data_IF_877375241312
#
_entry.id   IF_877375241312
#
_cell.length_a   1.000
_cell.length_b   1.000
_cell.length_c   1.000
_cell.angle_alpha   90.00
_cell.angle_beta   90.00
_cell.angle_gamma   90.00
#
_symmetry.space_group_name_H-M   'P 1'
#
loop_
_entity.id
_entity.type
_entity.pdbx_description
1 polymer ?
#
# COMPACT_ATOMS: atom_id res chain seq x y z
N UNK A 1 -37.24 -10.60 11.67
CA UNK A 1 -36.02 -10.92 11.91
C UNK A 1 -35.40 -10.92 13.20
N UNK A 2 -35.04 -12.00 13.63
CA UNK A 2 -34.46 -12.24 14.88
C UNK A 2 -33.23 -11.36 14.79
N UNK A 3 -32.76 -11.11 16.38
CA UNK A 3 -32.07 -10.13 16.64
C UNK A 3 -29.87 -10.97 15.14
N UNK A 4 -30.31 -12.21 16.00
CA UNK A 4 -29.03 -13.30 15.51
C UNK A 4 -28.95 -13.11 13.78
N UNK A 5 -30.19 -13.71 13.52
CA UNK A 5 -30.47 -13.59 12.29
C UNK A 5 -29.50 -12.29 11.39
N UNK A 6 -30.30 -11.02 11.99
CA UNK A 6 -29.77 -9.98 11.07
C UNK A 6 -28.13 -9.87 11.21
N UNK A 7 -27.56 -10.42 12.48
CA UNK A 7 -26.31 -10.01 12.93
C UNK A 7 -25.15 -11.13 11.77
N UNK A 8 -25.91 -11.94 11.78
CA UNK A 8 -25.17 -12.94 10.92
C UNK A 8 -25.45 -12.56 9.56
N UNK A 9 -26.73 -12.22 9.27
CA UNK A 9 -26.29 -11.63 7.55
C UNK A 9 -26.06 -9.99 7.44
N UNK A 10 -25.71 -9.38 8.24
CA UNK A 10 -25.37 -8.58 8.10
C UNK A 10 -23.25 -8.67 8.03
N UNK A 11 -22.65 -9.27 8.59
CA UNK A 11 -21.52 -10.15 8.44
C UNK A 11 -21.16 -10.57 7.21
N UNK A 12 -22.01 -11.72 6.93
CA UNK A 12 -22.25 -12.39 5.72
C UNK A 12 -21.94 -10.79 4.31
N UNK A 13 -22.91 -9.85 4.31
CA UNK A 13 -22.93 -9.53 3.41
C UNK A 13 -21.45 -8.47 3.67
N UNK A 14 -20.98 -8.13 4.92
CA UNK A 14 -19.57 -7.19 4.80
C UNK A 14 -18.67 -8.27 4.32
N UNK A 15 -18.24 -9.60 4.52
CA UNK A 15 -17.46 -10.01 3.93
C UNK A 15 -17.77 -10.46 2.11
N UNK A 16 -18.68 -10.93 1.55
CA UNK A 16 -18.92 -10.63 0.51
C UNK A 16 -18.73 -9.25 -0.11
N UNK A 17 -19.21 -8.24 0.53
CA UNK A 17 -18.33 -6.89 -0.37
C UNK A 17 -17.72 -6.55 -0.67
N UNK A 18 -16.85 -6.91 0.98
CA UNK A 18 -15.31 -6.74 1.15
C UNK A 18 -14.66 -7.78 -0.01
N UNK A 19 -15.18 -8.95 0.13
CA UNK A 19 -14.16 -9.75 -1.47
C UNK A 19 -14.24 -8.83 -2.46
N UNK A 20 -15.71 -8.64 -2.91
CA UNK A 20 -15.69 -8.00 -4.04
C UNK A 20 -15.25 -6.51 -4.51
N UNK A 21 -14.80 -5.48 -3.53
CA UNK A 21 -13.90 -4.51 -3.13
C UNK A 21 -12.87 -4.69 -3.77
N UNK A 22 -11.96 -5.65 -2.89
CA UNK A 22 -11.32 -6.80 -3.39
C UNK A 22 -10.33 -6.58 -4.46
N UNK A 23 -11.78 -7.40 -5.29
CA UNK A 23 -11.42 -7.54 -6.65
C UNK A 23 -11.47 -6.13 -7.57
N UNK A 24 -12.15 -5.49 -7.42
CA UNK A 24 -12.56 -4.41 -7.95
C UNK A 24 -11.15 -3.63 -7.67
N UNK A 25 -10.59 -3.04 -6.53
CA UNK A 25 -8.97 -2.53 -6.74
C UNK A 25 -8.01 -3.19 -7.25
N UNK A 26 -7.89 -5.08 -6.79
CA UNK A 26 -7.29 -5.54 -8.01
C UNK A 26 -7.22 -5.19 -9.62
N UNK A 27 -8.18 -5.22 -9.95
CA UNK A 27 -8.93 -5.25 -11.43
C UNK A 27 -8.59 -3.72 -12.02
N UNK A 28 -8.09 -2.31 -10.78
CA UNK A 28 -8.31 -1.34 -11.14
C UNK A 28 -6.42 -1.17 -11.42
N UNK A 29 -5.85 -1.53 -10.24
CA UNK A 29 -4.39 -1.43 -10.72
C UNK A 29 -3.51 -2.37 -11.54
N UNK A 30 -4.62 -3.63 -12.02
CA UNK A 30 -3.95 -4.58 -13.43
C UNK A 30 -4.26 -3.03 -14.51
N UNK A 31 -5.46 -2.62 -14.53
CA UNK A 31 -5.58 -1.59 -15.96
C UNK A 31 -4.27 -0.24 -16.08
N UNK A 32 -4.48 0.58 -14.48
CA UNK A 32 -3.64 1.10 -14.11
C UNK A 32 -1.95 1.15 -14.68
N UNK A 33 -1.66 0.07 -13.51
CA UNK A 33 -0.44 -0.25 -13.29
C UNK A 33 0.07 -1.45 -14.39
N UNK A 34 -0.67 -1.72 -15.56
CA UNK A 34 -0.33 -3.40 -15.94
C UNK A 34 0.35 -4.74 -15.34
N UNK A 35 -0.43 -4.93 -14.06
CA UNK A 35 0.48 -5.38 -13.05
C UNK A 35 -0.50 -6.16 -12.26
N UNK A 36 -1.03 -7.35 -11.60
CA UNK A 36 -1.62 -7.94 -10.56
C UNK A 36 -1.31 -7.72 -9.47
N UNK A 37 -1.83 -7.08 -8.63
CA UNK A 37 -1.24 -6.61 -6.92
C UNK A 37 -2.62 -6.35 -6.40
N UNK A 38 -1.98 -6.75 -5.46
CA UNK A 38 -3.21 -6.81 -3.97
C UNK A 38 -2.90 -5.53 -3.40
N UNK A 39 -3.76 -4.82 -3.82
CA UNK A 39 -3.97 -3.66 -3.34
C UNK A 39 -4.52 -3.36 -1.93
N UNK A 40 -5.24 -4.10 -1.04
CA UNK A 40 -5.80 -4.17 -0.27
C UNK A 40 -4.68 -3.81 1.18
N UNK A 41 -5.10 -3.22 2.18
CA UNK A 41 -4.73 -3.06 3.58
C UNK A 41 -4.37 -4.56 4.32
N UNK A 42 -5.59 -5.35 3.51
CA UNK A 42 -5.21 -6.46 4.16
C UNK A 42 -4.32 -7.65 3.59
N UNK A 43 -3.79 -8.69 4.22
CA UNK A 43 -3.10 -9.56 2.99
C UNK A 43 -3.96 -10.34 2.52
N UNK A 44 -4.77 -10.78 3.07
CA UNK A 44 -6.17 -11.76 2.27
C UNK A 44 -7.20 -10.86 1.10
N UNK A 45 -8.13 -11.57 0.63
CA UNK A 45 -8.79 -10.82 -0.43
C UNK A 45 -10.10 -10.40 0.02
N UNK A 46 -9.80 -9.26 1.07
CA UNK A 46 -11.14 -8.71 1.74
C UNK A 46 -10.84 -6.68 1.84
N UNK A 47 -11.37 -5.84 1.37
CA UNK A 47 -10.97 -4.67 1.52
C UNK A 47 -12.19 -4.39 2.28
N UNK A 48 -11.93 -4.18 4.07
CA UNK A 48 -13.11 -3.89 4.66
C UNK A 48 -14.07 -2.65 4.39
N UNK A 49 -13.24 -1.25 4.26
CA UNK A 49 -14.33 -0.21 3.39
C UNK A 49 -15.47 -0.45 2.69
N UNK A 50 -15.12 -1.12 1.34
CA UNK A 50 -15.83 -1.98 0.77
C UNK A 50 -17.37 -2.50 1.72
N UNK A 51 -16.72 -3.56 2.44
CA UNK A 51 -17.95 -3.93 2.99
C UNK A 51 -18.61 -2.60 4.11
N UNK A 52 -18.13 -2.20 4.89
CA UNK A 52 -18.84 -1.55 5.58
C UNK A 52 -19.96 -0.03 4.63
N UNK A 53 -18.85 0.16 3.44
CA UNK A 53 -19.68 0.86 2.44
C UNK A 53 -21.46 0.52 2.33
N UNK A 54 -20.68 -1.00 1.83
CA UNK A 54 -21.82 -1.41 0.80
C UNK A 54 -23.09 -2.31 2.20
N UNK A 55 -22.72 -2.36 3.23
CA UNK A 55 -23.60 -2.95 4.11
C UNK A 55 -24.79 -1.50 4.70
N UNK A 56 -23.19 -0.18 5.06
CA UNK A 56 -24.33 1.05 5.62
C UNK A 56 -25.25 1.38 4.08
N UNK A 57 -24.98 0.78 3.13
CA UNK A 57 -25.88 1.40 1.93
C UNK A 57 -27.45 0.72 1.75
N UNK A 58 -26.87 -0.67 2.11
CA UNK A 58 -28.30 -1.34 1.80
C UNK A 58 -28.91 -1.39 2.93
N UNK A 59 -28.53 -1.30 3.98
CA UNK A 59 -29.41 -0.49 5.28
C UNK A 59 -29.90 1.14 5.12
N UNK A 60 -29.55 1.90 4.76
CA UNK A 60 -29.87 3.15 4.41
C UNK A 60 -30.73 3.41 3.67
N UNK A 61 -30.71 2.27 2.37
CA UNK A 61 -31.98 2.45 1.95
C UNK A 61 -32.79 2.27 2.53
N UNK A 62 -32.89 0.83 2.53
CA UNK A 62 -33.54 0.01 3.41
C UNK A 62 -34.61 0.75 4.60
N UNK A 63 -33.76 1.67 5.03
CA UNK A 63 -34.81 2.55 5.92
C UNK A 63 -35.32 3.19 5.63
N UNK A 64 -35.83 4.18 4.53
CA UNK A 64 -36.46 4.66 3.70
C UNK A 64 -37.47 4.52 3.48
N UNK A 65 -38.94 5.04 3.51
CA UNK A 65 -40.31 4.10 3.13
C UNK A 65 -40.29 4.04 1.73
N UNK A 66 -40.61 2.94 1.29
CA UNK A 66 -40.84 2.50 -0.38
C UNK A 66 -41.78 3.34 -0.86
N UNK A 67 -41.40 4.24 -1.81
CA UNK A 67 -42.35 5.10 -2.76
C UNK A 67 -44.00 4.11 -3.17
N UNK A 68 -44.49 4.60 -3.68
CA UNK A 68 -45.94 3.97 -4.06
C UNK A 68 -45.76 3.15 -5.49
N UNK A 69 -44.73 3.73 -5.74
CA UNK A 69 -43.37 2.59 -7.16
C UNK A 69 -43.46 1.49 -6.50
N UNK A 70 -42.92 1.04 -5.50
CA UNK A 70 -42.54 -0.13 -5.00
C UNK A 70 -40.96 -0.07 -5.36
N UNK A 71 -40.23 0.96 -5.78
CA UNK A 71 -39.16 1.06 -5.83
C UNK A 71 -37.72 2.39 -5.66
N UNK A 72 -36.98 2.66 -4.99
CA UNK A 72 -36.50 3.78 -4.90
C UNK A 72 -35.86 4.52 -6.31
N UNK A 73 -36.18 5.55 -6.22
CA UNK A 73 -35.66 6.42 -7.83
C UNK A 73 -33.99 5.94 -7.75
N UNK A 74 -33.31 6.07 -8.66
CA UNK A 74 -31.76 6.22 -9.31
C UNK A 74 -30.98 7.01 -8.45
N UNK A 75 -31.89 8.19 -8.74
CA UNK A 75 -31.37 9.82 -7.91
C UNK A 75 -31.14 9.68 -6.97
N UNK A 76 -32.47 9.48 -6.03
CA UNK A 76 -32.17 9.07 -4.89
C UNK A 76 -31.05 7.97 -3.94
N UNK A 77 -30.82 7.04 -4.57
CA UNK A 77 -30.12 6.27 -4.18
C UNK A 77 -28.21 7.07 -4.37
N UNK A 78 -28.21 7.83 -5.94
CA UNK A 78 -26.98 8.24 -6.38
C UNK A 78 -26.72 8.75 -4.60
N UNK A 79 -27.61 9.84 -4.37
CA UNK A 79 -27.09 10.91 -3.43
C UNK A 79 -27.26 10.59 -2.09
N UNK A 80 -27.92 9.65 -1.80
CA UNK A 80 -27.99 8.66 -0.47
C UNK A 80 -26.30 8.20 -0.51
N UNK A 81 -25.96 7.12 -1.76
CA UNK A 81 -24.93 6.56 -2.11
C UNK A 81 -22.97 7.34 -2.06
N UNK A 82 -23.23 8.34 -2.69
CA UNK A 82 -22.76 9.77 -2.76
C UNK A 82 -22.13 10.06 -1.24
N UNK A 83 -23.01 10.54 -0.67
CA UNK A 83 -22.80 11.25 1.05
C UNK A 83 -22.52 10.09 1.90
N UNK A 84 -22.72 8.94 1.80
CA UNK A 84 -22.38 7.61 2.86
C UNK A 84 -20.85 7.29 2.82
N UNK A 85 -20.49 7.08 1.48
CA UNK A 85 -19.46 6.17 0.62
C UNK A 85 -17.98 7.33 0.88
N UNK A 86 -18.57 8.64 0.52
CA UNK A 86 -17.74 9.65 0.78
C UNK A 86 -17.49 10.41 2.50
N UNK A 87 -18.58 10.21 3.44
CA UNK A 87 -18.28 10.00 4.61
C UNK A 87 -17.55 8.52 5.18
N UNK A 88 -17.78 7.52 4.32
CA UNK A 88 -16.59 6.74 4.90
C UNK A 88 -15.48 6.84 4.36
N UNK A 89 -15.34 7.22 3.57
CA UNK A 89 -13.81 7.57 3.31
C UNK A 89 -13.08 8.25 3.75
N UNK A 90 -13.77 9.26 4.05
CA UNK A 90 -13.34 10.55 4.95
C UNK A 90 -12.84 9.96 6.26
N UNK A 91 -13.95 8.94 6.88
CA UNK A 91 -13.52 8.75 8.24
C UNK A 91 -12.64 7.76 8.14
N UNK A 92 -12.63 6.53 7.49
CA UNK A 92 -11.75 5.58 7.39
C UNK A 92 -10.11 5.80 6.42
N UNK A 93 -10.06 7.46 6.30
CA UNK A 93 -8.57 7.56 5.27
C UNK A 93 -8.21 8.47 6.82
N UNK A 94 -9.19 9.31 7.25
CA UNK A 94 -9.14 9.92 8.75
C UNK A 94 -7.94 8.84 9.62
N UNK A 95 -9.17 7.99 10.23
CA UNK A 95 -8.75 7.23 11.25
C UNK A 95 -7.21 6.09 10.52
N UNK A 96 -7.85 5.80 9.62
CA UNK A 96 -6.17 4.99 9.32
C UNK A 96 -4.71 6.11 9.28
N UNK A 97 -5.32 7.06 8.98
CA UNK A 97 -3.63 8.25 8.92
C UNK A 97 -3.30 8.51 10.92
N UNK A 98 -4.26 8.73 11.45
CA UNK A 98 -3.96 8.86 12.75
C UNK A 98 -3.71 7.77 13.00
N UNK A 99 -4.00 6.33 13.04
CA UNK A 99 -3.26 4.76 14.05
C UNK A 99 -2.28 4.87 13.17
N UNK A 100 -1.57 4.90 11.87
CA UNK A 100 -0.42 4.61 10.66
C UNK A 100 0.19 5.43 10.86
N UNK A 101 0.14 6.75 10.82
CA UNK A 101 0.58 8.76 10.26
C UNK A 101 0.86 8.15 8.79
N UNK A 102 0.14 7.29 8.14
CA UNK A 102 0.41 6.76 6.75
C UNK A 102 -0.77 7.79 6.08
N UNK A 103 -0.63 8.15 4.88
CA UNK A 103 -1.86 8.33 3.92
C UNK A 103 -1.68 6.96 3.12
N UNK A 104 -2.86 6.43 2.88
CA UNK A 104 -2.53 4.99 1.84
C UNK A 104 -3.26 5.40 0.43
N UNK A 105 -4.29 6.61 0.14
CA UNK A 105 -4.48 7.77 -0.77
C UNK A 105 -3.80 8.76 -0.71
N UNK A 106 -4.23 9.86 -1.30
CA UNK A 106 -3.85 11.32 -1.61
C UNK A 106 -4.83 12.01 -2.66
N UNK A 107 -5.43 12.79 -2.25
CA UNK A 107 -5.97 13.22 -3.90
C UNK A 107 -6.16 14.75 -3.51
N UNK A 108 -4.85 15.23 -2.73
CA UNK A 108 -4.39 16.77 -2.86
C UNK A 108 -3.98 17.20 -3.86
N UNK A 109 -3.62 17.04 -5.00
CA UNK A 109 -3.56 17.11 -6.34
C UNK A 109 -5.32 17.28 -6.89
N UNK A 110 -6.16 17.15 -6.62
CA UNK A 110 -7.33 16.79 -7.02
C UNK A 110 -7.98 18.33 -7.06
N UNK A 111 -9.05 18.96 -7.45
CA UNK A 111 -9.37 20.15 -7.35
C UNK A 111 -10.87 19.72 -6.52
N UNK A 112 -11.04 20.53 -5.47
CA UNK A 112 -12.06 20.61 -4.52
C UNK A 112 -11.90 19.43 -3.07
N UNK A 113 -10.37 19.19 -3.51
CA UNK A 113 -10.20 18.14 -2.14
C UNK A 113 -10.55 18.31 -0.85
N UNK A 114 -11.16 17.91 0.04
CA UNK A 114 -10.92 17.95 1.62
C UNK A 114 -9.98 16.91 2.42
N UNK A 115 -8.97 18.03 2.59
CA UNK A 115 -7.40 17.23 3.03
C UNK A 115 -6.71 16.46 2.39
N UNK A 116 -6.90 16.20 1.21
CA UNK A 116 -6.74 14.95 0.07
C UNK A 116 -7.59 13.86 0.55
N UNK A 117 -8.12 13.78 1.37
CA UNK A 117 -8.98 12.10 1.59
C UNK A 117 -10.02 12.10 1.07
N UNK A 118 -10.55 12.95 0.28
CA UNK A 118 -11.81 13.05 -0.67
C UNK A 118 -11.78 14.16 -1.71
N UNK A 119 -12.48 13.71 -2.73
CA UNK A 119 -12.95 15.12 -3.52
C UNK A 119 -14.05 14.68 -4.67
N UNK A 120 -14.39 15.59 -5.40
CA UNK A 120 -16.26 15.45 -5.54
C UNK A 120 -15.94 14.84 -6.51
N UNK A 121 -14.76 14.83 -7.45
CA UNK A 121 -14.64 13.37 -8.92
C UNK A 121 -15.25 11.65 -8.41
N UNK A 122 -14.44 11.62 -7.30
CA UNK A 122 -14.26 10.21 -6.67
C UNK A 122 -15.58 10.23 -5.89
N UNK A 123 -16.31 11.47 -5.06
CA UNK A 123 -17.78 11.30 -4.42
C UNK A 123 -18.65 11.16 -5.62
N UNK A 124 -19.14 11.32 -6.79
CA UNK A 124 -19.54 11.24 -7.82
C UNK A 124 -19.91 10.26 -8.92
N UNK A 125 -18.78 9.30 -8.44
CA UNK A 125 -18.47 7.42 -9.05
C UNK A 125 -18.79 6.94 -7.78
N UNK A 126 -18.24 7.26 -6.66
CA UNK A 126 -19.36 6.16 -6.30
C UNK A 126 -20.35 6.26 -5.83
N UNK A 127 -21.27 7.60 -5.82
CA UNK A 127 -22.95 7.55 -6.43
C UNK A 127 -23.10 6.61 -7.29
N UNK A 128 -22.74 7.30 -8.84
CA UNK A 128 -22.71 6.33 -9.94
C UNK A 128 -22.71 4.72 -9.11
N UNK A 129 -21.80 4.14 -8.60
CA UNK A 129 -21.29 2.67 -8.23
C UNK A 129 -22.24 2.59 -7.25
N UNK A 130 -23.05 2.94 -5.96
CA UNK A 130 -24.07 2.90 -5.51
C UNK A 130 -25.14 3.05 -6.15
N UNK A 131 -25.54 3.16 -7.27
CA UNK A 131 -26.88 3.05 -8.02
C UNK A 131 -27.03 1.40 -8.71
N UNK A 132 -25.94 1.28 -9.23
CA UNK A 132 -25.27 0.13 -9.94
C UNK A 132 -25.23 -1.38 -8.74
N UNK A 133 -24.54 -0.77 -7.70
CA UNK A 133 -24.72 -1.89 -6.50
C UNK A 133 -26.36 -2.60 -6.13
N UNK A 134 -26.83 -1.05 -5.90
CA UNK A 134 -28.33 -1.62 -5.65
C UNK A 134 -29.09 -1.82 -6.35
N UNK A 135 -29.07 -1.61 -7.35
CA UNK A 135 -30.12 -1.99 -8.62
C UNK A 135 -29.73 -3.10 -9.27
N UNK A 136 -28.45 -3.35 -9.09
CA UNK A 136 -28.44 -4.82 -9.99
C UNK A 136 -27.70 -5.81 -9.57
N UNK A 137 -26.32 -5.27 -8.64
CA UNK A 137 -25.29 -5.96 -7.96
C UNK A 137 -26.09 -6.83 -6.82
N UNK A 138 -26.27 -6.30 -5.85
CA UNK A 138 -27.25 -6.50 -4.53
C UNK A 138 -28.46 -7.07 -5.04
N UNK A 139 -29.45 -6.91 -5.60
CA UNK A 139 -30.60 -7.87 -6.00
C UNK A 139 -29.72 -9.45 -6.57
N UNK A 140 -29.36 -9.54 -7.37
CA UNK A 140 -28.25 -10.78 -8.28
C UNK A 140 -27.81 -11.67 -7.01
N UNK A 141 -26.91 -10.92 -6.06
CA UNK A 141 -26.20 -11.25 -5.01
C UNK A 141 -27.30 -12.30 -3.87
N UNK A 142 -27.90 -11.40 -3.30
CA UNK A 142 -29.28 -11.76 -2.90
C UNK A 142 -30.18 -12.90 -3.14
N UNK A 143 -30.50 -13.12 -4.21
CA UNK A 143 -30.96 -14.37 -5.08
C UNK A 143 -29.99 -15.99 -4.78
N UNK A 144 -28.61 -15.27 -5.34
CA UNK A 144 -28.14 -16.44 -5.32
C UNK A 144 -27.71 -16.81 -3.32
N UNK A 145 -27.77 -16.27 -2.68
CA UNK A 145 -27.45 -16.06 -0.98
C UNK A 145 -28.85 -16.64 -0.32
N UNK A 146 -30.33 -16.12 -0.60
CA UNK A 146 -31.12 -16.40 0.03
C UNK A 146 -31.46 -17.99 0.09
N UNK A 147 -31.15 -18.76 -0.41
CA UNK A 147 -31.30 -20.97 -0.37
C UNK A 147 -30.33 -21.01 1.12
N UNK A 148 -29.20 -20.24 1.30
CA UNK A 148 -28.17 -20.57 1.74
C UNK A 148 -29.13 -20.54 3.97
N UNK A 149 -28.77 -22.27 4.50
CA UNK A 149 -29.07 -22.48 5.82
C UNK A 149 -28.12 -21.61 6.74
N UNK A 150 -28.99 -21.04 7.59
CA UNK A 150 -29.04 -19.99 8.30
C UNK A 150 -27.37 -20.79 9.17
N UNK A 151 -27.58 -21.70 9.74
CA UNK A 151 -26.35 -22.82 10.32
C UNK A 151 -25.18 -22.90 9.75
N UNK A 152 -25.24 -22.74 7.83
CA UNK A 152 -24.15 -22.93 6.68
C UNK A 152 -23.74 -21.51 7.04
N UNK A 153 -24.42 -19.99 7.11
CA UNK A 153 -23.95 -18.87 7.11
C UNK A 153 -23.12 -18.70 7.70
N UNK A 154 -23.94 -18.83 9.40
CA UNK A 154 -23.00 -18.33 10.74
C UNK A 154 -21.72 -19.26 10.56
N UNK A 155 -21.53 -20.43 10.10
CA UNK A 155 -20.20 -21.16 10.07
C UNK A 155 -19.46 -20.72 9.05
N UNK A 156 -20.00 -20.22 8.05
CA UNK A 156 -18.71 -19.38 7.17
C UNK A 156 -18.69 -18.20 8.00
N UNK A 157 -19.14 -17.49 8.30
CA UNK A 157 -18.82 -15.89 8.89
C UNK A 157 -18.09 -16.37 10.26
N UNK A 158 -18.24 -17.15 10.74
CA UNK A 158 -16.81 -17.39 11.86
C UNK A 158 -15.62 -18.12 11.24
N UNK A 159 -15.71 -18.46 10.31
CA UNK A 159 -14.12 -18.84 9.84
C UNK A 159 -13.54 -17.74 9.37
N UNK A 160 -14.45 -17.13 8.73
CA UNK A 160 -14.50 -15.52 7.55
C UNK A 160 -13.50 -14.32 8.75
N UNK A 161 -14.23 -14.75 9.56
CA UNK A 161 -14.20 -13.75 10.95
C UNK A 161 -12.91 -13.74 11.45
N UNK A 162 -12.20 -15.43 12.00
CA UNK A 162 -11.35 -15.64 12.75
C UNK A 162 -9.98 -14.85 11.88
N UNK A 163 -9.77 -15.52 10.41
CA UNK A 163 -9.67 -15.33 9.08
C UNK A 163 -9.36 -13.35 9.09
N UNK A 164 -10.27 -12.70 9.19
CA UNK A 164 -10.44 -11.67 8.88
C UNK A 164 -9.28 -10.90 10.49
N UNK A 165 -9.52 -11.43 11.72
CA UNK A 165 -8.85 -11.00 12.64
C UNK A 165 -7.56 -11.29 12.72
N UNK A 166 -7.02 -12.29 12.15
CA UNK A 166 -5.89 -12.78 12.50
C UNK A 166 -4.87 -11.76 11.05
N UNK A 167 -5.69 -11.72 10.02
CA UNK A 167 -5.36 -10.98 8.54
C UNK A 167 -5.30 -9.23 9.43
N UNK A 168 -6.10 -8.83 9.70
CA UNK A 168 -5.90 -7.44 10.83
C UNK A 168 -4.48 -7.51 11.55
N UNK A 169 -4.69 -8.16 12.40
CA UNK A 169 -3.31 -8.16 13.31
C UNK A 169 -2.10 -8.52 12.75
N UNK A 170 -1.60 -8.98 11.35
CA UNK A 170 -0.96 -8.62 10.75
C UNK A 170 -0.38 -7.94 9.90
N UNK A 171 -1.38 -7.42 9.21
CA UNK A 171 -1.73 -5.76 8.44
C UNK A 171 -1.26 -4.63 9.42
N UNK A 172 -1.58 -5.04 10.24
CA UNK A 172 -1.10 -3.80 11.53
C UNK A 172 0.17 -3.90 11.97
N UNK A 173 0.53 -5.30 12.22
CA UNK A 173 2.17 -5.33 12.54
C UNK A 173 2.83 -4.76 11.16
N UNK A 174 2.74 -5.41 9.64
CA UNK A 174 3.22 -4.99 8.86
C UNK A 174 3.37 -3.05 8.29
N UNK A 175 2.39 -2.68 8.70
CA UNK A 175 1.93 -1.43 8.92
C UNK A 175 3.06 -0.59 10.04
N UNK A 176 2.70 -0.82 11.12
CA UNK A 176 3.57 -0.51 12.10
C UNK A 176 5.06 -0.87 11.81
N UNK A 177 5.91 -1.74 11.27
CA UNK A 177 6.46 -1.88 11.21
C UNK A 177 7.60 -1.41 9.73
N UNK A 178 6.33 -1.04 9.05
CA UNK A 178 6.88 0.16 8.11
C UNK A 178 7.47 1.67 8.54
N UNK A 179 6.30 1.78 9.48
CA UNK A 179 7.08 2.91 9.80
C UNK A 179 8.31 3.28 10.74
N UNK A 180 8.68 2.14 11.73
CA UNK A 180 9.75 1.53 12.19
C UNK A 180 11.13 1.63 11.25
N UNK A 181 10.85 0.96 9.98
CA UNK A 181 11.71 0.80 8.91
C UNK A 181 12.14 2.52 8.25
N UNK A 182 11.19 3.08 7.84
CA UNK A 182 11.00 4.28 7.66
C UNK A 182 12.26 5.24 8.33
N UNK A 183 11.73 5.03 10.19
CA UNK A 183 12.50 6.03 10.68
C UNK A 183 13.75 5.58 10.94
N UNK A 184 14.40 4.29 11.10
CA UNK A 184 15.51 3.98 10.98
C UNK A 184 16.34 4.53 9.79
N UNK A 185 16.00 4.40 8.48
CA UNK A 185 16.34 4.37 7.59
C UNK A 185 16.74 6.13 7.37
N UNK A 186 15.48 6.98 8.25
CA UNK A 186 16.16 8.42 8.30
C UNK A 186 17.07 8.83 9.07
N UNK A 187 17.34 8.26 10.58
CA UNK A 187 18.36 8.75 10.95
C UNK A 187 19.58 8.07 10.57
N UNK A 188 18.96 6.60 9.79
CA UNK A 188 20.45 6.50 9.40
C UNK A 188 21.27 7.74 7.91
N UNK A 189 19.96 8.01 6.96
CA UNK A 189 20.70 9.03 6.05
C UNK A 189 20.55 10.09 6.85
N UNK A 190 20.23 10.92 8.12
CA UNK A 190 20.65 12.11 8.78
C UNK A 190 22.09 11.55 9.05
N UNK A 191 22.89 10.82 9.64
CA UNK A 191 23.44 10.21 9.97
C UNK A 191 25.08 10.34 8.88
N UNK A 192 24.65 9.90 7.95
CA UNK A 192 25.21 9.76 6.60
C UNK A 192 25.63 11.10 6.16
N UNK A 193 24.95 12.27 6.27
CA UNK A 193 24.63 13.47 6.16
C UNK A 193 25.90 14.30 6.31
N UNK A 194 25.60 13.99 8.11
CA UNK A 194 26.24 14.94 8.73
C UNK A 194 28.17 13.89 8.43
N UNK A 195 28.58 12.85 8.24
CA UNK A 195 29.26 12.62 7.58
C UNK A 195 30.01 12.91 6.54
N UNK A 196 28.94 13.50 5.60
CA UNK A 196 29.24 13.68 3.98
C UNK A 196 29.60 15.03 4.27
N UNK A 197 29.01 15.59 5.35
CA UNK A 197 29.16 17.41 5.09
C UNK A 197 30.59 17.99 5.74
N UNK A 198 30.74 16.55 6.58
CA UNK A 198 32.62 16.68 7.56
C UNK A 198 33.64 16.24 6.23
N UNK A 199 33.35 15.39 5.40
CA UNK A 199 34.19 14.94 4.28
C UNK A 199 34.10 16.20 3.43
N UNK A 200 33.19 16.89 2.56
CA UNK A 200 33.13 17.88 1.73
C UNK A 200 33.63 19.26 2.05
N UNK A 201 33.88 19.27 4.08
CA UNK A 201 34.43 20.07 4.49
C UNK A 201 36.16 19.95 4.04
N UNK A 202 36.57 19.21 4.19
CA UNK A 202 37.99 18.45 4.48
C UNK A 202 38.49 18.63 3.16
N UNK A 203 37.93 17.73 2.41
CA UNK A 203 38.04 17.82 0.73
C UNK A 203 37.90 19.09 0.15
N UNK A 204 37.38 20.18 0.53
CA UNK A 204 37.14 21.24 -0.60
C UNK A 204 36.72 20.77 -1.46
N UNK A 205 35.93 19.85 -1.99
CA UNK A 205 35.00 19.68 -3.33
C UNK A 205 33.71 20.18 -3.09
N UNK A 206 32.80 20.16 -4.43
CA UNK A 206 31.24 19.95 -4.97
C UNK A 206 30.97 18.87 -3.30
N UNK A 207 30.12 19.36 -3.02
CA UNK A 207 28.94 18.44 -2.29
C UNK A 207 28.96 16.98 -2.06
N UNK A 208 29.46 15.94 -1.41
CA UNK A 208 29.05 14.84 -1.70
C UNK A 208 27.95 14.37 -1.06
N UNK A 209 26.77 13.64 -2.07
CA UNK A 209 25.76 13.30 -1.40
C UNK A 209 25.53 11.78 -0.37
N UNK A 210 24.33 11.20 0.14
CA UNK A 210 23.92 10.28 0.84
C UNK A 210 24.64 9.19 -0.18
N UNK A 211 24.03 9.27 -1.57
CA UNK A 211 24.11 8.41 -2.32
C UNK A 211 25.56 8.03 -3.07
N UNK A 212 26.29 9.06 -2.97
CA UNK A 212 27.82 9.00 -3.12
C UNK A 212 28.89 8.44 -2.35
N UNK A 213 28.25 8.65 -1.06
CA UNK A 213 28.94 7.40 0.63
C UNK A 213 28.66 6.14 0.32
N UNK A 214 27.10 5.70 -0.10
CA UNK A 214 26.75 4.37 -0.23
C UNK A 214 27.36 3.52 -1.50
N UNK A 215 27.81 4.65 -2.38
CA UNK A 215 28.93 3.88 -3.35
C UNK A 215 30.06 3.54 -3.45
N UNK A 216 30.34 2.17 -3.03
CA UNK A 216 31.36 1.79 -2.86
C UNK A 216 32.89 2.50 -3.70
N UNK A 217 32.76 2.54 -4.91
CA UNK A 217 33.63 3.42 -5.84
C UNK A 217 34.11 4.22 -5.99
N UNK A 218 32.71 4.98 -5.81
CA UNK A 218 33.06 6.93 -5.76
C UNK A 218 33.32 6.75 -3.88
N UNK A 219 32.87 6.09 -3.22
CA UNK A 219 33.61 6.09 -1.63
C UNK A 219 34.68 6.63 -1.75
N UNK A 220 35.31 5.18 -2.20
CA UNK A 220 37.06 4.75 -2.73
C UNK A 220 38.02 6.19 -3.35
N UNK A 221 37.16 6.59 -4.50
CA UNK A 221 37.48 7.55 -5.44
C UNK A 221 37.93 8.97 -4.62
N UNK A 222 36.80 9.11 -3.62
CA UNK A 222 36.57 10.54 -2.58
C UNK A 222 37.98 10.12 -1.81
N UNK A 223 38.13 8.83 -0.93
CA UNK A 223 38.86 8.79 0.17
C UNK A 223 40.49 8.58 -0.65
N UNK A 224 40.74 8.46 -2.02
CA UNK A 224 41.73 8.38 -2.66
C UNK A 224 42.48 10.11 -2.80
N UNK A 225 41.66 10.90 -2.68
CA UNK A 225 42.09 12.03 -2.74
C UNK A 225 42.29 13.03 -1.31
N UNK A 226 42.22 12.09 -0.51
CA UNK A 226 42.62 12.57 0.97
C UNK A 226 44.35 12.18 1.03
N UNK A 227 44.76 11.14 0.30
CA UNK A 227 46.47 10.99 0.18
C UNK A 227 47.59 12.07 0.52
N UNK A 228 48.05 12.57 1.29
CA UNK A 228 48.85 13.54 1.61
C UNK A 228 48.61 14.18 2.55
N UNK A 229 47.12 14.57 3.34
CA UNK A 229 46.76 15.70 4.28
C UNK A 229 47.59 14.96 5.55
N UNK A 230 47.81 15.75 6.64
CA UNK A 230 47.63 15.49 7.84
C UNK A 230 46.37 14.85 8.51
N UNK A 231 46.36 13.82 9.07
CA UNK A 231 45.62 12.84 9.45
C UNK A 231 45.03 12.44 8.74
N UNK A 232 44.99 11.64 7.17
CA UNK A 232 44.35 10.97 5.84
C UNK A 232 44.21 9.71 6.53
N UNK A 233 44.86 8.93 6.91
CA UNK A 233 44.68 7.91 7.44
C UNK A 233 43.87 7.51 8.55
N UNK A 234 43.60 8.11 9.97
CA UNK A 234 43.18 8.08 10.74
C UNK A 234 41.58 8.50 10.19
N UNK A 235 41.26 9.82 9.38
CA UNK A 235 40.13 10.11 8.84
C UNK A 235 39.47 9.15 7.78
N UNK A 236 40.03 8.47 7.25
CA UNK A 236 39.87 7.08 6.24
C UNK A 236 39.29 6.31 7.06
N UNK A 237 39.88 5.66 8.27
CA UNK A 237 39.67 4.49 9.17
C UNK A 237 38.27 5.01 9.97
N UNK A 238 38.03 5.82 10.12
CA UNK A 238 36.70 6.58 10.77
C UNK A 238 35.19 6.99 9.75
N UNK A 239 35.70 7.22 8.89
CA UNK A 239 34.85 6.82 7.54
C UNK A 239 34.54 5.78 7.34
N UNK A 240 35.60 4.79 6.75
CA UNK A 240 35.27 3.49 6.39
C UNK A 240 34.40 2.89 7.18
N UNK A 241 34.74 2.70 8.78
CA UNK A 241 34.34 2.37 9.52
C UNK A 241 32.62 2.36 10.04
N UNK A 242 32.48 4.15 9.68
CA UNK A 242 30.65 4.51 10.08
C UNK A 242 30.35 3.85 8.73
N UNK A 243 30.60 4.02 7.66
CA UNK A 243 30.08 3.76 6.27
C UNK A 243 29.74 1.93 6.33
N UNK A 244 30.97 1.07 6.83
CA UNK A 244 30.75 -0.14 7.47
C UNK A 244 29.54 -0.56 8.46
N UNK A 245 29.40 0.28 9.48
CA UNK A 245 28.23 0.20 10.24
C UNK A 245 26.65 0.44 9.67
N UNK A 246 26.64 1.33 8.64
CA UNK A 246 25.60 2.15 8.46
C UNK A 246 25.10 1.07 7.30
N UNK A 247 25.98 0.80 6.69
CA UNK A 247 25.95 -0.82 5.34
C UNK A 247 24.92 -1.79 6.02
N UNK A 248 25.48 -2.22 7.24
CA UNK A 248 25.34 -3.40 7.81
C UNK A 248 23.65 -3.20 8.42
N UNK A 249 23.39 -2.04 9.19
CA UNK A 249 22.31 -1.62 9.72
C UNK A 249 21.66 -1.36 8.70
N UNK A 250 21.66 -1.45 7.67
CA UNK A 250 20.38 -1.22 6.20
C UNK A 250 20.43 -2.34 5.95
N UNK A 251 21.41 -3.56 5.73
CA UNK A 251 20.76 -4.63 4.87
C UNK A 251 20.17 -5.24 6.37
N UNK A 252 20.36 -5.07 7.58
CA UNK A 252 19.66 -6.11 8.25
C UNK A 252 18.32 -5.38 8.82
N UNK A 253 17.65 -4.01 8.57
CA UNK A 253 16.48 -3.29 8.49
C UNK A 253 16.45 -4.16 7.51
N UNK A 254 16.67 -4.04 6.20
CA UNK A 254 16.21 -4.47 4.71
C UNK A 254 15.70 -6.21 5.10
N UNK A 255 16.49 -7.41 5.87
CA UNK A 255 15.83 -8.42 6.15
C UNK A 255 14.50 -8.40 7.22
N UNK A 256 14.92 -7.84 7.95
CA UNK A 256 12.91 -7.84 8.96
C UNK A 256 11.87 -7.19 8.02
N UNK A 257 12.23 -7.00 7.06
CA UNK A 257 10.79 -6.21 6.48
C UNK A 257 10.06 -6.64 5.40
N UNK A 258 9.79 -7.87 5.56
CA UNK A 258 8.71 -8.34 4.37
C UNK A 258 7.51 -7.78 4.30
N UNK A 259 7.00 -7.60 5.52
CA UNK A 259 5.24 -7.31 5.57
C UNK A 259 5.54 -6.07 4.34
N UNK A 260 6.45 -4.84 4.68
CA UNK A 260 5.88 -3.97 4.28
C UNK A 260 6.55 -3.25 2.75
N UNK A 261 7.12 -4.93 2.10
CA UNK A 261 7.60 -4.51 0.83
C UNK A 261 6.38 -4.88 0.01
N UNK A 262 5.15 -5.75 0.46
CA UNK A 262 3.98 -5.55 -0.35
C UNK A 262 3.00 -4.31 0.21
N UNK A 263 2.94 -3.61 1.16
CA UNK A 263 2.47 -2.17 1.31
C UNK A 263 3.08 -1.34 0.42
N UNK A 264 4.28 -1.26 0.45
CA UNK A 264 4.98 -0.60 -0.93
C UNK A 264 4.61 -0.59 -2.52
N UNK A 265 4.19 -2.08 -2.38
CA UNK A 265 3.57 -2.48 -3.89
C UNK A 265 2.35 -2.04 -4.34
N UNK A 266 1.53 -2.13 -2.64
CA UNK A 266 0.17 -2.38 -2.96
C UNK A 266 -0.42 -0.57 -3.19
N UNK A 267 0.18 0.30 -2.41
CA UNK A 267 -0.08 1.49 -2.36
C UNK A 267 0.92 2.72 -2.58
N UNK A 268 1.09 2.19 -4.46
CA UNK A 268 2.25 3.44 -4.91
C UNK A 268 2.08 4.90 -4.68
N UNK A 269 0.80 5.97 -4.33
CA UNK A 269 0.06 6.87 -4.18
C UNK A 269 0.22 6.83 -2.47
N UNK A 270 0.85 6.43 -1.47
CA UNK A 270 1.08 5.65 -0.18
C UNK A 270 2.12 7.44 0.02
N UNK A 271 1.68 8.22 1.01
CA UNK A 271 3.05 9.28 1.40
C UNK A 271 2.58 8.91 2.98
N UNK A 272 3.47 9.28 3.63
CA UNK A 272 4.26 9.09 4.72
C UNK A 272 4.19 10.85 5.42
N UNK A 273 4.06 10.87 6.78
CA UNK A 273 3.88 12.31 6.93
C UNK A 273 5.18 12.70 7.13
N UNK A 274 5.79 12.26 8.29
CA UNK A 274 7.08 11.94 9.04
C UNK A 274 8.25 12.01 8.16
N UNK A 275 8.46 10.86 7.22
CA UNK A 275 9.30 10.76 6.13
C UNK A 275 8.85 10.38 4.48
N UNK A 276 8.79 11.24 4.17
CA UNK A 276 8.41 11.91 2.54
C UNK A 276 9.19 11.87 2.37
N UNK A 277 10.42 11.74 2.36
CA UNK A 277 11.20 11.71 1.66
C UNK A 277 12.43 10.51 1.69
N UNK A 278 12.48 9.59 2.93
CA UNK A 278 12.71 8.58 2.74
C UNK A 278 12.02 7.92 2.33
N UNK A 279 10.09 8.14 2.30
CA UNK A 279 10.14 7.15 1.58
C UNK A 279 9.76 6.61 0.31
N UNK A 280 10.04 8.08 -0.53
CA UNK A 280 10.06 8.53 -1.92
C UNK A 280 11.49 7.90 -2.17
N UNK A 281 12.85 7.58 -1.61
CA UNK A 281 14.19 7.60 -2.24
C UNK A 281 14.10 5.26 -1.78
N UNK A 282 13.44 5.34 -0.64
CA UNK A 282 12.80 3.38 -0.82
C UNK A 282 12.82 3.29 -2.05
N UNK A 283 11.26 3.88 -2.49
CA UNK A 283 10.66 3.17 -3.44
C UNK A 283 11.50 3.20 -4.63
N UNK A 284 12.29 4.15 -4.64
CA UNK A 284 13.66 4.19 -6.02
C UNK A 284 14.08 3.42 -5.77
N UNK A 285 15.10 2.73 -4.86
CA UNK A 285 15.95 2.22 -4.39
C UNK A 285 15.21 0.65 -4.54
N UNK A 286 14.08 0.48 -4.46
CA UNK A 286 13.29 -1.07 -4.66
C UNK A 286 13.24 -0.66 -6.34
N UNK A 287 12.90 -0.13 -6.69
CA UNK A 287 12.50 -0.04 -8.50
C UNK A 287 13.75 -0.25 -9.09
N UNK A 288 14.84 0.38 -8.28
CA UNK A 288 15.96 -0.23 -9.75
C UNK A 288 16.43 -1.42 -9.07
N UNK A 289 16.39 -2.21 -7.71
CA UNK A 289 17.04 -3.51 -7.37
C UNK A 289 16.27 -4.27 -8.88
N UNK A 290 14.56 -3.88 -8.07
CA UNK A 290 13.49 -4.69 -9.40
C UNK A 290 14.15 -5.15 -10.88
N UNK A 291 14.24 -3.41 -11.66
CA UNK A 291 14.75 -3.24 -12.70
C UNK A 291 16.53 -4.37 -12.95
N UNK A 292 16.98 -4.06 -12.36
CA UNK A 292 18.39 -5.17 -12.16
C UNK A 292 18.13 -6.37 -12.24
N UNK A 293 17.43 -6.56 -11.16
CA UNK A 293 17.11 -8.58 -11.00
C UNK A 293 16.18 -8.73 -12.74
N UNK A 294 15.17 -7.74 -13.24
CA UNK A 294 14.58 -8.43 -14.35
C UNK A 294 15.59 -8.32 -15.10
N UNK A 295 16.48 -7.27 -15.89
CA UNK A 295 17.88 -7.55 -16.69
C UNK A 295 17.84 -8.33 -16.19
N UNK A 296 18.77 -8.92 -15.41
CA UNK A 296 19.55 -9.68 -15.14
C UNK A 296 18.99 -11.58 -15.62
N UNK A 297 17.77 -11.72 -15.23
CA UNK A 297 16.37 -12.57 -15.32
C UNK A 297 16.79 -12.44 -17.02
N UNK A 298 16.28 -11.92 -18.11
CA UNK A 298 16.97 -11.75 -19.16
C UNK A 298 17.81 -12.06 -19.73
N UNK A 299 18.95 -11.23 -19.33
CA UNK A 299 20.54 -12.18 -19.70
C UNK A 299 20.25 -13.36 -19.71
N UNK A 300 20.13 -14.16 -18.20
CA UNK A 300 20.20 -15.64 -18.05
C UNK A 300 19.10 -16.36 -18.87
N UNK A 301 18.03 -16.03 -19.18
CA UNK A 301 17.12 -16.93 -20.56
C UNK A 301 17.40 -16.59 -22.00
N UNK A 302 18.55 -15.18 -22.24
CA UNK A 302 18.94 -15.25 -23.29
C UNK A 302 20.39 -16.33 -23.50
N UNK A 303 20.55 -16.41 -22.70
CA UNK A 303 22.09 -17.76 -22.35
C UNK A 303 21.67 -18.58 -22.43
N UNK A 304 21.04 -18.81 -21.90
CA UNK A 304 20.07 -20.50 -21.77
C UNK A 304 19.47 -21.21 -23.35
N UNK A 305 19.33 -19.64 -23.88
CA UNK A 305 18.19 -20.02 -24.96
C UNK A 305 19.47 -20.06 -26.29
N UNK A 306 20.24 -19.45 -26.19
CA UNK A 306 21.40 -19.64 -26.79
C UNK A 306 22.36 -20.90 -26.48
N UNK A 307 22.77 -21.28 -25.36
CA UNK A 307 23.06 -22.49 -25.38
C UNK A 307 22.53 -24.29 -25.93
N UNK A 308 21.00 -23.93 -25.88
CA UNK A 308 20.21 -24.58 -26.39
C UNK A 308 20.18 -25.02 -27.96
N UNK A 309 20.48 -23.52 -28.84
CA UNK A 309 20.38 -23.75 -29.75
C UNK A 309 21.82 -23.93 -30.34
N UNK A 310 22.26 -23.96 -29.87
CA UNK A 310 23.99 -24.62 -29.97
C UNK A 310 23.93 -25.95 -29.79
N UNK A 311 23.75 -26.80 -28.91
CA UNK A 311 23.00 -28.09 -28.38
C UNK A 311 22.65 -28.60 -29.67
N UNK A 312 21.80 -28.23 -30.58
CA UNK A 312 20.74 -28.27 -31.18
C UNK A 312 21.37 -28.43 -33.09
N UNK A 313 22.21 -27.97 -32.61
CA UNK A 313 22.92 -27.70 -33.73
C UNK A 313 24.62 -28.29 -34.20
N UNK A 314 24.51 -29.07 -33.16
CA UNK A 314 25.58 -30.24 -32.82
C UNK A 314 25.19 -31.65 -32.78
#
# INVERSE_FOLDING_TARGET
MPLSEFVVKTVYWFFLYGCIGWGVEVVYAAIKEHKLVNRGFLCGPICPIYGFGMVGLVYSVSLIPMPSSGSMSAVAIFFIGMILTTAIELVGGWALFKVYHIRWWDYSNMKFNLGGYICPQFSLLWGLGSVLMIKVVHPLLARGSNPMPFKAMLILDIVLFIFFVVDVIVSTAAAIGLNKYLREIDELRARLRVTSDKLTTVLGTSAMTADTILDEQKLQLALAKLEGRENAAELRAEVTARVGELREKLTAADHDFIGAHRLLRAFPDMKSLNYADTLAATRAATQRLRELAAAAKAAAKETAANAAEKIKKA
#
